data_IF_825318070913
#
_entry.id   IF_825318070913
#
_cell.length_a   1.000
_cell.length_b   1.000
_cell.length_c   1.000
_cell.angle_alpha   90.00
_cell.angle_beta   90.00
_cell.angle_gamma   90.00
#
_symmetry.space_group_name_H-M   'P 1'
#
loop_
_entity.id
_entity.type
_entity.pdbx_description
1 polymer ?
#
# COMPACT_ATOMS: atom_id res chain seq x y z
N UNK A 1 -30.81 -4.23 -0.29
CA UNK A 1 -30.51 -3.29 -0.80
C UNK A 1 -29.01 -2.69 -0.71
N UNK A 2 -27.98 -4.50 -0.80
CA UNK A 2 -26.88 -4.81 -0.96
C UNK A 2 -25.97 -3.85 -1.66
N UNK A 3 -25.46 -2.88 -0.83
CA UNK A 3 -24.14 -2.31 -1.89
C UNK A 3 -22.89 -2.60 -1.78
N UNK A 4 -22.42 -3.67 -2.66
CA UNK A 4 -21.21 -4.28 -2.75
C UNK A 4 -20.20 -4.20 -2.37
N UNK A 5 -19.07 -3.97 -1.41
CA UNK A 5 -17.70 -3.28 -1.61
C UNK A 5 -17.15 -3.01 -2.59
N UNK A 6 -17.28 -4.09 -3.16
CA UNK A 6 -16.70 -4.01 -4.72
C UNK A 6 -17.50 -2.76 -5.63
N UNK A 7 -18.78 -2.48 -5.48
CA UNK A 7 -19.50 -1.82 -6.04
C UNK A 7 -18.81 -0.20 -5.85
N UNK A 8 -18.71 -0.29 -4.37
CA UNK A 8 -18.28 1.08 -3.69
C UNK A 8 -16.48 0.99 -4.16
N UNK A 9 -15.96 -0.11 -4.28
CA UNK A 9 -14.47 0.20 -4.99
C UNK A 9 -14.47 0.66 -6.19
N UNK A 10 -15.41 0.20 -6.92
CA UNK A 10 -15.85 0.35 -8.68
C UNK A 10 -16.48 1.82 -8.54
N UNK A 11 -17.00 2.46 -7.95
CA UNK A 11 -17.69 4.05 -7.54
C UNK A 11 -15.90 4.68 -7.14
N UNK A 12 -15.19 4.53 -6.54
CA UNK A 12 -14.10 5.09 -5.94
C UNK A 12 -13.20 5.33 -7.55
N UNK A 13 -12.95 3.95 -7.89
CA UNK A 13 -12.02 4.04 -8.80
C UNK A 13 -12.86 5.21 -10.23
N UNK A 14 -14.29 5.51 -10.77
CA UNK A 14 -14.58 5.80 -11.13
C UNK A 14 -14.80 6.86 -10.89
N UNK A 15 -15.04 7.87 -10.02
CA UNK A 15 -14.31 9.26 -9.22
C UNK A 15 -12.57 9.39 -8.74
N UNK A 16 -11.93 8.30 -9.63
CA UNK A 16 -10.80 9.25 -9.74
C UNK A 16 -10.28 8.96 -11.50
N UNK A 17 -11.25 9.24 -11.71
CA UNK A 17 -11.04 9.46 -13.55
C UNK A 17 -10.56 10.78 -13.59
N UNK A 18 -10.59 11.70 -12.30
CA UNK A 18 -9.50 12.50 -12.27
C UNK A 18 -8.12 11.74 -11.97
N UNK A 19 -7.09 11.12 -12.68
CA UNK A 19 -5.97 10.83 -12.89
C UNK A 19 -5.53 11.90 -11.56
N UNK A 20 -4.98 11.29 -10.36
CA UNK A 20 -3.32 11.89 -10.02
C UNK A 20 -2.78 11.59 -11.35
N UNK A 21 -2.32 12.35 -11.79
CA UNK A 21 -1.29 13.04 -12.63
C UNK A 21 0.14 12.76 -11.25
N UNK A 22 0.54 11.71 -10.97
CA UNK A 22 0.96 11.74 -9.56
C UNK A 22 2.34 12.49 -9.85
N UNK A 23 2.40 13.45 -9.13
CA UNK A 23 3.15 14.60 -8.89
C UNK A 23 4.29 14.20 -8.78
N UNK A 24 5.07 14.32 -10.17
CA UNK A 24 6.54 13.83 -10.07
C UNK A 24 7.18 14.34 -8.66
N UNK A 25 6.86 14.97 -7.88
CA UNK A 25 7.73 15.08 -6.60
C UNK A 25 6.86 14.01 -5.65
N UNK A 26 5.66 13.61 -5.70
CA UNK A 26 5.26 13.00 -4.52
C UNK A 26 6.01 11.49 -4.87
N UNK A 27 5.77 11.09 -5.66
CA UNK A 27 6.25 10.28 -6.53
C UNK A 27 7.63 9.59 -6.07
N UNK A 28 8.57 10.74 -5.98
CA UNK A 28 10.40 10.75 -5.47
C UNK A 28 9.81 10.92 -3.95
N UNK A 29 9.08 11.04 -2.84
CA UNK A 29 8.99 10.96 -1.92
C UNK A 29 8.66 9.87 -1.68
N UNK A 30 7.33 8.92 -1.89
CA UNK A 30 6.95 7.80 -1.69
C UNK A 30 8.11 6.57 -2.40
N UNK A 31 9.39 6.93 -3.51
CA UNK A 31 10.35 6.21 -3.61
C UNK A 31 11.31 6.39 -2.58
N UNK A 32 11.56 7.24 -2.13
CA UNK A 32 12.46 7.62 -1.04
C UNK A 32 12.28 6.78 0.19
N UNK A 33 11.01 6.66 0.53
CA UNK A 33 10.12 6.40 1.97
C UNK A 33 10.38 4.64 1.77
N UNK A 34 9.76 4.36 0.34
CA UNK A 34 10.29 2.83 -0.16
C UNK A 34 11.50 2.36 -0.42
N UNK A 35 12.53 2.89 -0.37
CA UNK A 35 13.73 2.81 -0.47
C UNK A 35 14.77 2.39 1.18
N UNK A 36 14.11 2.66 2.18
CA UNK A 36 14.18 2.49 3.27
C UNK A 36 13.85 0.79 3.89
N UNK A 37 13.32 0.54 2.66
CA UNK A 37 12.74 -1.24 2.97
C UNK A 37 14.28 -2.30 2.68
N UNK A 38 14.20 -3.09 3.54
CA UNK A 38 15.37 -3.97 3.21
C UNK A 38 15.40 -4.83 1.71
N UNK A 39 16.69 -4.67 1.04
CA UNK A 39 16.20 -5.34 -0.47
C UNK A 39 16.62 -6.57 -0.55
N UNK A 40 15.88 -7.27 -1.31
CA UNK A 40 15.61 -8.97 -0.91
C UNK A 40 17.01 -9.67 -2.25
N UNK A 41 17.08 -8.42 -2.89
CA UNK A 41 17.81 -8.55 -4.63
C UNK A 41 19.17 -9.14 -4.20
N UNK A 42 20.06 -10.10 -4.84
CA UNK A 42 21.35 -10.09 -4.67
C UNK A 42 22.33 -8.95 -5.30
N UNK A 43 23.05 -8.60 -5.11
CA UNK A 43 24.07 -7.11 -5.12
C UNK A 43 24.27 -7.32 -6.98
N UNK A 44 23.81 -8.71 -7.72
CA UNK A 44 24.29 -8.48 -9.26
C UNK A 44 22.61 -7.89 -10.07
N UNK A 45 22.11 -8.37 -9.22
CA UNK A 45 20.54 -7.80 -9.43
C UNK A 45 19.51 -6.53 -9.35
N UNK A 46 20.65 -5.60 -8.41
CA UNK A 46 20.68 -4.04 -8.09
C UNK A 46 20.52 -2.99 -9.14
N UNK A 47 19.94 -3.55 -10.39
CA UNK A 47 20.04 -2.33 -11.59
C UNK A 47 19.46 -1.40 -11.27
N UNK A 48 18.52 -1.24 -10.58
CA UNK A 48 16.91 -0.49 -10.02
C UNK A 48 17.16 0.30 -8.44
N UNK A 49 16.87 1.05 -8.42
CA UNK A 49 16.34 1.55 -7.22
C UNK A 49 15.15 0.63 -6.78
N UNK A 50 15.76 0.65 -5.55
CA UNK A 50 14.04 -0.60 -4.98
C UNK A 50 13.56 0.19 -4.46
N UNK A 51 12.82 1.76 -3.84
CA UNK A 51 12.11 2.48 -3.81
C UNK A 51 11.19 3.02 -5.14
N UNK A 52 11.79 3.57 -6.10
CA UNK A 52 11.82 3.41 -7.30
C UNK A 52 10.73 2.56 -8.14
N UNK A 53 11.25 1.43 -7.77
CA UNK A 53 10.37 0.16 -8.56
C UNK A 53 9.31 0.11 -7.62
N UNK A 54 9.17 -0.02 -6.61
CA UNK A 54 8.03 -0.38 -5.90
C UNK A 54 7.19 0.88 -5.91
N UNK A 55 7.98 2.30 -6.22
CA UNK A 55 6.66 3.33 -6.16
C UNK A 55 5.65 3.52 -7.63
N UNK A 56 6.69 2.94 -8.86
CA UNK A 56 6.29 2.81 -9.58
C UNK A 56 5.43 1.93 -9.98
N UNK A 57 5.52 0.80 -9.61
CA UNK A 57 4.65 -0.73 -9.50
C UNK A 57 3.15 -0.51 -8.12
N UNK A 58 3.04 0.59 -7.22
CA UNK A 58 2.32 0.98 -6.70
C UNK A 58 1.23 2.28 -7.10
N UNK A 59 1.94 2.82 -8.24
CA UNK A 59 1.23 4.12 -9.47
C UNK A 59 0.68 2.81 -10.34
N UNK A 60 1.24 2.23 -10.85
CA UNK A 60 0.40 1.29 -11.94
C UNK A 60 -0.42 0.44 -11.53
N UNK A 61 -0.45 -0.26 -10.45
CA UNK A 61 -1.72 -0.56 -9.56
C UNK A 61 -3.03 0.16 -9.28
N UNK A 62 -2.71 1.37 -8.59
CA UNK A 62 -3.37 2.73 -8.38
C UNK A 62 -4.21 3.38 -9.73
N UNK A 63 -3.58 3.12 -11.08
CA UNK A 63 -3.48 3.73 -12.36
C UNK A 63 -4.51 2.29 -13.08
N UNK A 64 -4.86 1.31 -12.35
CA UNK A 64 -5.67 0.06 -12.76
C UNK A 64 -4.89 -1.60 -13.02
N UNK A 65 -3.54 -1.26 -12.90
CA UNK A 65 -2.79 -2.41 -13.55
C UNK A 65 -2.84 -3.75 -12.70
N UNK A 66 -3.47 -4.68 -13.38
CA UNK A 66 -3.95 -5.93 -12.43
C UNK A 66 -2.76 -6.84 -12.83
N UNK A 67 -2.04 -6.57 -13.98
CA UNK A 67 -1.18 -7.81 -14.32
C UNK A 67 0.33 -7.32 -14.40
N UNK A 68 1.55 -8.16 -14.15
CA UNK A 68 2.46 -7.79 -14.14
C UNK A 68 2.80 -7.36 -15.70
N UNK A 69 2.61 -7.71 -16.31
CA UNK A 69 3.15 -7.08 -17.69
C UNK A 69 2.08 -5.76 -17.88
N UNK A 70 1.23 -5.38 -17.63
CA UNK A 70 0.25 -4.20 -17.11
C UNK A 70 1.30 -3.27 -16.52
N UNK A 71 1.49 -3.75 -15.70
CA UNK A 71 3.01 -2.60 -14.63
C UNK A 71 3.97 -2.42 -15.31
N UNK A 72 4.58 -3.30 -16.06
CA UNK A 72 5.64 -3.74 -16.64
C UNK A 72 5.16 -2.41 -18.25
N UNK A 73 4.16 -2.72 -18.78
CA UNK A 73 3.98 -1.55 -19.50
C UNK A 73 3.75 -0.20 -19.34
N UNK A 74 2.91 0.09 -18.12
CA UNK A 74 2.34 1.25 -17.36
C UNK A 74 3.82 1.75 -17.09
N UNK A 75 5.01 0.98 -17.06
CA UNK A 75 6.04 2.14 -16.42
C UNK A 75 7.08 2.17 -17.64
N UNK A 76 6.93 1.38 -18.63
CA UNK A 76 7.22 1.90 -20.27
C UNK A 76 6.95 2.84 -20.57
N UNK A 77 5.75 2.90 -20.23
CA UNK A 77 4.63 4.25 -21.48
C UNK A 77 5.30 5.68 -20.44
N UNK A 78 5.75 5.61 -19.13
CA UNK A 78 6.17 6.25 -18.23
C UNK A 78 6.76 7.87 -19.13
N UNK A 79 6.71 9.30 -19.27
CA UNK A 79 7.38 10.21 -19.84
C UNK A 79 8.79 9.88 -19.98
N UNK A 80 9.72 10.50 -21.03
CA UNK A 80 11.14 9.61 -20.86
C UNK A 80 11.89 10.67 -19.55
N UNK A 81 11.75 12.27 -19.01
CA UNK A 81 11.82 13.31 -17.64
C UNK A 81 11.01 12.90 -16.61
N UNK A 82 10.45 11.50 -16.85
CA UNK A 82 9.83 11.07 -15.67
C UNK A 82 10.75 9.74 -15.58
N UNK A 83 11.01 9.02 -16.22
CA UNK A 83 12.19 8.01 -16.02
C UNK A 83 13.20 8.48 -16.15
N UNK A 84 13.99 9.44 -16.49
CA UNK A 84 14.96 9.94 -16.28
C UNK A 84 15.68 10.67 -14.57
N UNK A 85 14.42 10.90 -14.70
CA UNK A 85 14.01 12.04 -12.70
C UNK A 85 14.42 10.61 -11.98
N UNK A 86 13.40 9.27 -12.04
CA UNK A 86 13.72 8.07 -11.40
C UNK A 86 15.28 7.16 -11.51
N UNK A 87 16.16 7.69 -12.46
CA UNK A 87 17.51 6.73 -13.12
C UNK A 87 17.27 5.56 -13.87
N UNK A 88 15.68 5.56 -14.25
CA UNK A 88 14.93 4.49 -15.99
C UNK A 88 15.58 4.89 -16.41
N UNK A 89 17.38 5.24 -16.65
CA UNK A 89 17.49 5.36 -18.06
C UNK A 89 17.03 4.38 -19.43
N UNK A 90 17.87 4.18 -20.94
CA UNK A 90 16.48 3.64 -21.95
C UNK A 90 16.16 1.92 -21.17
N UNK A 91 16.51 1.46 -20.46
CA UNK A 91 16.23 0.37 -20.22
C UNK A 91 15.15 0.18 -19.03
N UNK A 92 13.88 0.16 -18.98
CA UNK A 92 12.97 -0.29 -18.17
C UNK A 92 12.87 -1.19 -17.80
N UNK A 93 12.61 -1.80 -16.22
CA UNK A 93 12.41 -3.09 -15.98
C UNK A 93 11.74 -3.77 -16.73
N UNK A 94 11.45 -5.17 -17.15
CA UNK A 94 10.73 -6.62 -17.25
C UNK A 94 9.79 -6.83 -16.52
N UNK A 95 8.61 -7.38 -17.02
CA UNK A 95 8.01 -7.78 -15.90
C UNK A 95 8.61 -8.99 -14.88
N UNK A 96 9.20 -10.09 -15.53
CA UNK A 96 10.06 -10.78 -14.76
C UNK A 96 10.90 -10.22 -13.68
N UNK A 97 11.28 -8.84 -13.93
CA UNK A 97 11.86 -8.27 -12.32
C UNK A 97 11.24 -7.85 -11.56
N UNK A 98 10.01 -7.65 -12.35
CA UNK A 98 9.47 -6.80 -10.86
C UNK A 98 8.41 -7.80 -10.21
N UNK A 99 8.01 -8.82 -11.09
CA UNK A 99 7.87 -10.63 -10.73
C UNK A 99 8.71 -10.77 -9.22
N UNK A 100 9.79 -10.72 -9.77
CA UNK A 100 10.92 -11.48 -9.00
C UNK A 100 11.06 -10.47 -7.61
N UNK A 101 10.86 -9.59 -7.71
CA UNK A 101 11.23 -8.37 -6.73
C UNK A 101 9.89 -8.33 -5.81
N UNK A 102 8.85 -8.12 -6.05
CA UNK A 102 7.53 -8.48 -5.65
C UNK A 102 7.13 -9.90 -4.73
N UNK A 103 7.84 -10.55 -5.69
CA UNK A 103 7.97 -12.55 -4.60
C UNK A 103 8.61 -12.51 -3.88
N UNK A 104 9.70 -11.61 -3.11
CA UNK A 104 10.20 -11.72 -2.53
C UNK A 104 10.50 -10.32 -1.35
N UNK A 105 9.70 -9.51 -0.93
CA UNK A 105 9.47 -8.44 -0.55
C UNK A 105 8.87 -8.57 0.75
N UNK A 106 9.34 -8.13 1.73
CA UNK A 106 8.55 -8.25 2.75
C UNK A 106 7.23 -7.59 2.74
N UNK A 107 6.37 -7.78 3.19
CA UNK A 107 4.60 -7.52 2.40
C UNK A 107 4.53 -6.56 4.09
N UNK A 108 4.84 -7.32 4.97
CA UNK A 108 4.96 -6.67 6.30
C UNK A 108 5.40 -5.07 6.19
N UNK A 109 6.25 -5.00 5.99
CA UNK A 109 7.28 -3.70 6.01
C UNK A 109 7.25 -2.98 4.79
N UNK A 110 6.60 -3.37 3.82
CA UNK A 110 5.99 -2.47 2.90
C UNK A 110 4.75 -1.51 3.43
N UNK A 111 4.02 -2.45 4.04
CA UNK A 111 2.72 -2.27 4.23
C UNK A 111 2.84 -1.11 5.20
N UNK A 112 3.96 -1.04 6.27
CA UNK A 112 4.05 -0.49 7.14
C UNK A 112 5.00 0.88 6.90
N UNK A 113 5.67 1.19 5.54
CA UNK A 113 6.48 2.16 4.97
C UNK A 113 5.20 2.74 4.51
N UNK A 114 3.97 2.10 3.47
CA UNK A 114 3.13 3.01 2.73
C UNK A 114 2.41 3.65 3.99
N UNK A 115 1.88 2.38 4.95
CA UNK A 115 0.95 3.27 5.60
C UNK A 115 1.28 4.28 7.19
N UNK A 116 3.03 4.49 7.30
CA UNK A 116 3.87 5.51 7.36
C UNK A 116 3.36 7.01 6.94
N UNK A 117 4.21 6.95 5.31
CA UNK A 117 3.90 7.76 4.75
C UNK A 117 2.23 8.54 4.36
N UNK A 118 0.85 7.56 4.16
CA UNK A 118 -0.10 7.76 4.44
C UNK A 118 -0.68 8.47 5.46
N UNK A 119 -0.13 8.56 6.87
CA UNK A 119 -0.53 9.03 7.96
C UNK A 119 0.33 10.26 7.81
N UNK A 120 1.55 10.90 7.27
CA UNK A 120 2.00 12.46 6.87
C UNK A 120 0.53 12.99 5.92
N UNK A 121 -0.31 12.28 4.77
CA UNK A 121 -1.24 12.97 4.37
C UNK A 121 -2.74 12.99 4.75
N UNK A 122 -2.57 12.66 6.02
CA UNK A 122 -3.94 12.81 6.61
C UNK A 122 -3.49 13.97 7.36
N UNK A 123 -4.52 15.07 7.12
CA UNK A 123 -4.72 16.35 7.97
C UNK A 123 -5.13 15.89 9.64
N UNK A 124 -4.66 16.81 10.83
CA UNK A 124 -4.98 16.30 11.67
C UNK A 124 -6.10 17.12 12.08
N UNK A 125 -7.12 16.95 11.32
CA UNK A 125 -8.58 17.83 11.98
C UNK A 125 -8.55 17.75 13.50
N UNK A 126 -8.80 19.04 13.60
CA UNK A 126 -8.20 18.63 15.58
C UNK A 126 -8.97 17.85 16.21
N UNK A 127 -8.99 17.70 17.26
CA UNK A 127 -9.75 16.38 17.73
C UNK A 127 -9.51 14.52 17.83
N UNK A 128 -10.28 13.84 18.23
CA UNK A 128 -9.97 12.68 18.03
C UNK A 128 -10.04 11.83 17.06
N UNK A 129 -8.96 11.14 16.59
CA UNK A 129 -9.09 10.42 15.23
C UNK A 129 -10.15 9.17 15.43
N UNK A 130 -10.98 8.85 14.95
CA UNK A 130 -11.42 7.26 14.71
C UNK A 130 -10.68 6.72 14.03
N UNK A 131 -10.49 5.07 14.30
CA UNK A 131 -9.96 3.95 13.23
C UNK A 131 -11.19 3.11 13.24
N UNK A 132 -11.10 2.57 12.08
CA UNK A 132 -12.04 1.63 12.33
C UNK A 132 -11.50 0.57 11.51
N UNK A 133 -11.76 -0.72 12.11
CA UNK A 133 -10.79 -1.71 11.83
C UNK A 133 -11.21 -3.07 11.15
N UNK A 134 -11.01 -3.54 10.15
CA UNK A 134 -11.93 -4.41 9.00
C UNK A 134 -11.22 -5.87 8.60
N UNK A 135 -11.87 -6.44 8.54
CA UNK A 135 -11.48 -7.82 7.85
C UNK A 135 -11.86 -7.79 6.39
N UNK A 136 -10.74 -7.85 5.58
CA UNK A 136 -10.79 -8.14 4.03
C UNK A 136 -10.03 -9.23 3.40
N UNK A 137 -10.96 -10.09 2.59
CA UNK A 137 -10.51 -11.40 1.87
C UNK A 137 -9.72 -10.88 0.55
N UNK A 138 -8.58 -11.35 0.12
CA UNK A 138 -8.31 -10.99 -0.56
C UNK A 138 -8.39 -12.25 -2.12
N UNK A 139 -9.53 -12.52 -2.56
CA UNK A 139 -10.33 -13.16 -3.09
C UNK A 139 -9.58 -13.65 -4.16
N UNK A 140 -8.71 -12.97 -5.13
CA UNK A 140 -7.97 -13.66 -5.90
C UNK A 140 -6.11 -14.05 -5.58
N UNK A 141 -6.38 -14.39 -4.21
CA UNK A 141 -4.79 -14.87 -3.79
C UNK A 141 -5.20 -16.34 -3.68
N UNK A 142 -6.46 -16.94 -3.85
CA UNK A 142 -7.14 -18.11 -3.64
C UNK A 142 -5.48 -19.14 -4.80
N UNK A 143 -5.44 -19.92 -4.36
CA UNK A 143 -4.81 -21.01 -5.21
C UNK A 143 -5.32 -22.47 -5.34
N UNK A 144 -4.97 -23.41 -6.08
CA UNK A 144 -5.59 -25.03 -5.42
C UNK A 144 -5.21 -25.41 -4.20
N UNK A 145 -3.94 -25.17 -3.55
CA UNK A 145 -3.28 -25.73 -2.88
C UNK A 145 -3.31 -24.49 -1.55
N UNK A 146 -3.84 -23.15 -1.54
CA UNK A 146 -3.46 -22.30 -0.61
C UNK A 146 -5.12 -21.44 -0.47
N UNK A 147 -5.86 -21.00 0.47
CA UNK A 147 -7.07 -20.41 1.16
C UNK A 147 -6.77 -19.00 0.18
N UNK A 148 -7.65 -18.52 0.35
CA UNK A 148 -8.10 -17.05 0.27
C UNK A 148 -7.15 -16.36 1.54
N UNK A 149 -6.37 -15.24 1.21
CA UNK A 149 -5.72 -14.28 2.58
C UNK A 149 -6.56 -13.62 2.91
N UNK A 150 -6.29 -13.39 4.37
CA UNK A 150 -7.10 -12.88 5.02
C UNK A 150 -6.34 -11.42 5.48
N UNK A 151 -6.96 -10.09 5.88
CA UNK A 151 -5.89 -8.96 6.17
C UNK A 151 -7.44 -8.42 7.09
N UNK A 152 -6.17 -7.86 8.75
CA UNK A 152 -6.90 -6.85 9.17
C UNK A 152 -6.40 -5.76 9.00
N UNK A 153 -7.00 -4.81 8.34
CA UNK A 153 -6.71 -3.17 8.51
C UNK A 153 -7.41 -2.36 8.97
N UNK A 154 -6.62 -1.24 9.41
CA UNK A 154 -6.76 -0.36 9.95
C UNK A 154 -6.99 0.86 9.09
N UNK A 155 -8.68 1.82 8.95
CA UNK A 155 -8.44 2.85 9.04
C UNK A 155 -8.84 3.84 9.52
N UNK A 156 -8.04 4.84 8.89
CA UNK A 156 -8.83 6.72 9.47
C UNK A 156 -9.88 6.81 8.92
N UNK A 157 -11.10 7.21 9.94
CA UNK A 157 -12.30 7.73 9.64
C UNK A 157 -12.45 9.16 8.70
N UNK A 158 -13.37 9.54 7.85
CA UNK A 158 -13.07 10.55 7.33
C UNK A 158 -12.51 10.16 5.76
N UNK A 159 -11.60 10.26 6.29
CA UNK A 159 -10.52 10.31 5.22
C UNK A 159 -9.83 8.77 4.15
N UNK A 160 -10.63 7.50 4.60
CA UNK A 160 -10.35 6.40 3.57
C UNK A 160 -9.31 5.77 3.78
N UNK A 161 -8.45 6.31 4.56
CA UNK A 161 -6.67 5.85 4.62
C UNK A 161 -6.23 4.96 5.39
N UNK A 162 -6.23 3.65 4.73
CA UNK A 162 -5.59 2.35 5.37
C UNK A 162 -4.35 2.70 6.02
N UNK A 163 -4.11 2.63 7.04
CA UNK A 163 -2.75 3.35 8.07
C UNK A 163 -1.81 2.13 8.27
N UNK A 164 -2.69 1.06 8.61
CA UNK A 164 -1.48 -0.46 9.31
C UNK A 164 -2.34 -1.13 8.28
N UNK A 165 -2.30 -2.80 8.36
CA UNK A 165 -2.79 -3.87 7.53
C UNK A 165 -2.00 -4.84 8.14
N UNK A 166 -2.25 -6.34 8.54
CA UNK A 166 -1.55 -6.99 9.13
C UNK A 166 -2.42 -8.59 8.28
N UNK A 167 -1.27 -9.32 7.61
CA UNK A 167 -2.01 -10.85 7.50
C UNK A 167 -2.75 -11.64 8.52
N UNK A 168 -3.78 -12.10 8.53
CA UNK A 168 -4.31 -12.74 9.59
C UNK A 168 -4.09 -14.33 9.18
N UNK A 169 -3.49 -15.18 9.73
CA UNK A 169 -2.84 -16.43 9.57
C UNK A 169 -4.51 -17.48 9.56
N UNK A 170 -3.97 -18.56 8.60
CA UNK A 170 -4.91 -19.39 8.36
C UNK A 170 -5.90 -20.13 9.74
N UNK A 171 -4.91 -20.29 10.74
CA UNK A 171 -4.97 -20.99 11.68
C UNK A 171 -5.23 -19.58 13.04
N UNK A 172 -5.11 -18.19 12.45
CA UNK A 172 -5.70 -17.23 13.48
C UNK A 172 -6.78 -16.68 13.49
N UNK A 173 -7.29 -15.22 14.06
CA UNK A 173 -8.50 -14.91 13.94
C UNK A 173 -8.07 -13.33 14.46
N UNK A 174 -9.43 -12.45 13.97
CA UNK A 174 -9.20 -11.07 13.90
C UNK A 174 -8.81 -10.79 14.83
N UNK A 175 -9.68 -11.30 16.06
CA UNK A 175 -9.45 -11.06 17.95
C UNK A 175 -7.92 -10.76 18.31
N UNK A 176 -7.08 -11.76 17.99
CA UNK A 176 -5.82 -12.14 18.07
C UNK A 176 -4.93 -11.32 17.32
N UNK A 177 -5.38 -10.99 16.08
CA UNK A 177 -4.33 -9.76 15.58
C UNK A 177 -4.73 -8.73 15.43
N UNK A 178 -6.35 -8.05 16.16
CA UNK A 178 -6.71 -6.73 16.62
C UNK A 178 -5.00 -5.93 17.42
N UNK A 179 -4.80 -6.03 18.58
CA UNK A 179 -3.91 -5.78 19.30
C UNK A 179 -2.61 -5.78 18.42
N UNK A 180 -1.98 -6.28 18.44
CA UNK A 180 -0.86 -5.95 16.91
C UNK A 180 -0.90 -5.24 16.20
N UNK A 181 -1.83 -5.33 15.42
CA UNK A 181 -2.16 -4.27 13.83
C UNK A 181 -2.36 -2.59 15.27
N UNK A 182 -2.56 -2.56 16.25
CA UNK A 182 -2.71 -1.37 16.92
C UNK A 182 -1.27 -0.67 17.73
N UNK A 183 -0.65 -2.06 17.88
CA UNK A 183 0.64 -1.85 18.81
C UNK A 183 1.65 -0.90 17.95
N UNK A 184 1.64 -0.87 16.53
CA UNK A 184 2.64 0.36 15.85
C UNK A 184 2.38 1.79 16.08
N UNK A 185 0.54 1.55 16.08
CA UNK A 185 0.11 3.38 15.70
C UNK A 185 -0.05 3.57 16.97
N UNK A 186 0.96 5.09 16.91
CA UNK A 186 0.93 5.88 18.13
C UNK A 186 -0.41 6.50 19.04
N UNK A 187 -1.51 5.50 19.14
CA UNK A 187 -2.86 5.89 19.41
C UNK A 187 -2.75 6.54 20.78
N UNK A 188 -3.03 7.74 20.89
CA UNK A 188 -3.72 8.56 22.25
C UNK A 188 -4.41 8.04 23.16
N UNK A 189 -4.03 7.46 24.23
CA UNK A 189 -4.98 6.56 25.07
C UNK A 189 -5.73 7.95 25.72
N UNK A 190 -7.08 8.16 25.52
CA UNK A 190 -7.78 9.24 26.33
C UNK A 190 -7.67 9.40 27.75
N UNK A 191 -6.95 10.08 28.45
CA UNK A 191 -6.52 10.29 29.53
C UNK A 191 -8.34 10.54 30.19
N UNK A 192 -8.30 9.46 31.19
CA UNK A 192 -9.44 9.61 31.84
C UNK A 192 -9.71 10.74 32.40
N UNK A 193 -10.36 11.57 31.70
CA UNK A 193 -11.15 12.92 32.59
C UNK A 193 -11.97 12.30 33.99
N UNK A 194 -11.29 12.20 35.39
CA UNK A 194 -11.89 12.56 36.57
C UNK A 194 -12.60 13.49 36.79
N UNK A 195 -14.19 13.28 36.09
CA UNK A 195 -15.08 14.12 36.31
C UNK A 195 -15.09 14.30 38.03
N UNK A 196 -14.87 15.44 38.85
CA UNK A 196 -15.26 15.00 40.00
C UNK A 196 -17.09 15.34 40.18
N UNK A 197 -17.40 14.72 41.31
CA UNK A 197 -18.60 14.81 41.37
C UNK A 197 -18.85 16.00 42.05
#
# INVERSE_FOLDING_TARGET
MSVSTIEVLSCHRARRADSPATDPAELAVLAEVLETLPDPRRRQGRRYRLGVLLALCTVAVLGGAATLTAIARFVAAAPPDIRARFGLGARVPRACTLGRLLAWIDSDALDHAIGHWLVGHTEPTGGLRALAVDGKTLRGSRTATRTAVHLLAAVVHGERAVIAQRQVDSKSNEITAFRPLLTPLHLAVPSSRSTPC
#
